data_IF_445610829442
#
_entry.id   IF_445610829442
#
_cell.length_a   1.000
_cell.length_b   1.000
_cell.length_c   1.000
_cell.angle_alpha   90.00
_cell.angle_beta   90.00
_cell.angle_gamma   90.00
#
_symmetry.space_group_name_H-M   'P 1'
#
loop_
_entity.id
_entity.type
_entity.pdbx_description
1 polymer ?
#
# COMPACT_ATOMS: atom_id res chain seq x y z
N UNK A 1 -7.43 -1.00 9.10
CA UNK A 1 -6.12 -1.31 9.88
C UNK A 1 -6.24 -0.01 10.92
N UNK A 2 -5.93 -0.37 12.41
CA UNK A 2 -6.09 0.84 13.52
C UNK A 2 -4.31 1.28 13.56
N UNK A 3 -3.86 2.47 13.90
CA UNK A 3 -2.40 2.60 13.87
C UNK A 3 -1.75 1.67 14.56
N UNK A 4 -1.71 0.99 15.28
CA UNK A 4 -0.79 -0.06 15.71
C UNK A 4 -0.77 -1.12 14.31
N UNK A 5 -1.37 -1.56 13.94
CA UNK A 5 -2.14 -2.30 12.86
C UNK A 5 -0.97 -1.46 11.50
N UNK A 6 -1.24 -0.66 11.10
CA UNK A 6 0.02 0.08 10.54
C UNK A 6 1.11 0.30 10.68
N UNK A 7 1.83 0.20 11.94
CA UNK A 7 2.65 0.07 12.72
C UNK A 7 3.33 -1.14 11.91
N UNK A 8 3.03 -2.24 12.81
CA UNK A 8 3.13 -3.38 12.60
C UNK A 8 3.26 -3.91 11.19
N UNK A 9 2.64 -3.23 10.16
CA UNK A 9 2.38 -3.62 8.49
C UNK A 9 3.37 -3.08 7.67
N UNK A 10 3.55 -1.78 8.47
CA UNK A 10 4.97 -1.06 7.61
C UNK A 10 5.92 -1.04 7.78
N UNK A 11 6.47 -1.84 9.42
CA UNK A 11 7.42 -1.45 9.94
C UNK A 11 8.17 -0.74 10.35
N UNK A 12 6.82 0.65 10.66
CA UNK A 12 6.98 2.28 10.61
C UNK A 12 7.15 2.05 12.09
N UNK A 13 7.47 2.88 13.22
CA UNK A 13 7.74 3.60 14.53
C UNK A 13 5.59 4.08 14.37
N UNK A 14 5.44 4.20 15.56
CA UNK A 14 3.81 4.76 15.68
C UNK A 14 4.00 6.19 15.62
N UNK A 15 5.08 7.41 15.97
CA UNK A 15 4.97 8.74 15.85
C UNK A 15 5.12 8.80 14.28
N UNK A 16 5.99 8.25 13.49
CA UNK A 16 6.09 8.51 11.69
C UNK A 16 4.40 8.13 11.54
N UNK A 17 4.47 6.96 11.54
CA UNK A 17 2.94 6.56 10.75
C UNK A 17 1.43 7.70 11.49
N UNK A 18 1.80 8.24 12.95
CA UNK A 18 0.62 8.97 13.50
C UNK A 18 1.10 10.47 12.20
N UNK A 19 2.05 10.70 12.07
CA UNK A 19 2.19 12.36 11.31
C UNK A 19 1.68 11.92 9.77
N UNK A 20 1.90 10.93 8.88
CA UNK A 20 1.32 10.53 8.17
C UNK A 20 -0.02 10.30 7.57
N UNK A 21 -1.14 9.88 8.62
CA UNK A 21 -2.15 8.98 9.04
C UNK A 21 -2.42 10.99 9.11
N UNK A 22 -2.24 11.77 10.10
CA UNK A 22 -2.84 12.85 10.03
C UNK A 22 -3.07 13.65 9.21
N UNK A 23 -1.72 13.73 8.09
CA UNK A 23 -1.52 14.38 7.01
C UNK A 23 -2.71 13.61 5.98
N UNK A 24 -2.78 12.52 5.62
CA UNK A 24 -3.71 12.00 5.05
C UNK A 24 -5.38 12.24 5.60
N UNK A 25 -5.40 12.73 6.57
CA UNK A 25 -6.50 12.76 7.02
C UNK A 25 -7.04 14.03 7.00
N UNK A 26 -5.90 14.86 6.53
CA UNK A 26 -5.96 16.65 6.78
C UNK A 26 -6.64 17.01 5.18
N UNK A 27 -5.96 16.16 4.04
CA UNK A 27 -5.82 16.09 2.87
C UNK A 27 -7.38 15.13 2.59
N UNK A 28 -7.92 14.90 3.68
CA UNK A 28 -8.97 14.25 3.17
C UNK A 28 -9.76 12.79 2.64
N UNK A 29 -8.71 12.59 2.79
CA UNK A 29 -7.83 10.96 1.77
C UNK A 29 -8.26 10.13 2.76
N UNK A 30 -8.51 9.48 3.91
CA UNK A 30 -8.65 8.49 4.82
C UNK A 30 -9.46 9.55 6.03
N UNK A 31 -10.10 8.55 6.91
CA UNK A 31 -10.75 8.97 7.81
C UNK A 31 -10.48 8.04 9.14
N UNK A 32 -11.05 8.65 10.40
CA UNK A 32 -10.84 7.30 11.40
C UNK A 32 -12.43 7.22 11.79
N UNK A 33 -12.27 5.86 11.62
CA UNK A 33 -14.03 4.93 11.91
C UNK A 33 -13.39 4.30 13.22
N UNK A 34 -14.86 3.84 14.07
CA UNK A 34 -15.24 3.07 15.37
C UNK A 34 -14.53 1.48 14.34
N UNK A 35 -14.07 0.67 15.26
CA UNK A 35 -13.66 -0.99 14.41
C UNK A 35 -14.95 -1.77 14.59
N UNK A 36 -15.40 -2.14 13.15
CA UNK A 36 -16.60 -2.56 12.56
C UNK A 36 -16.56 -4.23 13.08
N UNK A 37 -15.74 -4.95 13.65
CA UNK A 37 -15.62 -5.66 14.53
C UNK A 37 -15.85 -5.63 16.07
N UNK A 38 -15.96 -3.99 16.77
CA UNK A 38 -16.38 -3.70 18.07
C UNK A 38 -15.42 -3.75 18.99
N UNK A 39 -13.77 -3.61 18.21
CA UNK A 39 -12.39 -3.51 19.00
C UNK A 39 -12.74 -1.93 19.56
N UNK A 40 -11.69 -1.59 20.10
CA UNK A 40 -11.83 0.20 21.14
C UNK A 40 -10.95 0.51 20.40
N UNK A 41 -10.13 0.04 19.57
CA UNK A 41 -9.37 0.92 18.81
C UNK A 41 -9.77 1.27 17.07
N UNK A 42 -9.62 2.56 16.89
CA UNK A 42 -9.93 3.12 16.12
C UNK A 42 -9.65 2.72 14.78
N UNK A 43 -10.14 2.33 13.59
CA UNK A 43 -9.96 2.26 12.26
C UNK A 43 -9.39 2.95 11.55
N UNK A 44 -8.64 2.64 10.30
CA UNK A 44 -8.80 3.56 9.05
C UNK A 44 -9.19 3.37 7.78
N UNK A 45 -9.74 4.32 7.25
CA UNK A 45 -10.82 3.94 5.85
C UNK A 45 -10.60 4.97 5.22
N UNK A 46 -10.15 4.49 3.77
CA UNK A 46 -10.46 5.72 2.39
C UNK A 46 -11.72 6.10 2.76
N UNK A 47 -11.45 7.60 2.30
CA UNK A 47 -12.50 8.28 1.65
C UNK A 47 -12.87 7.84 0.40
N UNK A 48 -14.05 8.57 -0.05
CA UNK A 48 -14.09 8.20 -2.14
C UNK A 48 -13.08 9.09 -2.48
N UNK A 49 -12.67 10.49 -1.51
CA UNK A 49 -11.65 11.21 -2.45
C UNK A 49 -10.60 10.40 -2.14
N UNK A 50 -10.11 9.94 -1.69
CA UNK A 50 -8.69 8.98 -1.58
C UNK A 50 -8.83 7.65 -2.20
N UNK A 51 -9.88 6.99 -2.38
CA UNK A 51 -10.33 5.81 -3.23
C UNK A 51 -10.12 6.43 -4.73
N UNK A 52 -10.67 7.41 -4.92
CA UNK A 52 -10.49 7.76 -6.58
C UNK A 52 -8.64 8.61 -6.85
N UNK A 53 -8.09 9.19 -6.38
CA UNK A 53 -6.86 9.48 -5.88
C UNK A 53 -5.98 8.63 -5.69
N UNK A 54 -6.48 7.38 -5.22
CA UNK A 54 -5.62 5.97 -5.26
C UNK A 54 -5.58 4.65 -6.54
N UNK A 55 -6.52 5.32 -7.13
CA UNK A 55 -7.21 4.58 -8.64
C UNK A 55 -6.15 5.44 -9.63
N UNK A 56 -5.99 6.82 -9.86
CA UNK A 56 -6.02 7.74 -10.19
C UNK A 56 -3.87 7.60 -10.42
N UNK A 57 -3.32 7.32 -9.00
CA UNK A 57 -2.14 7.29 -9.23
C UNK A 57 -1.42 5.79 -10.12
N UNK A 58 -2.79 4.89 -9.33
CA UNK A 58 -2.13 3.27 -10.05
C UNK A 58 -2.45 3.20 -11.34
N UNK A 59 -3.11 4.23 -12.32
CA UNK A 59 -3.08 4.39 -13.88
C UNK A 59 -2.21 4.79 -14.03
N UNK A 60 -1.57 6.10 -13.61
CA UNK A 60 -0.68 6.64 -13.77
C UNK A 60 0.37 5.91 -14.03
N UNK A 61 1.01 5.13 -12.72
CA UNK A 61 2.04 4.31 -12.68
C UNK A 61 2.02 3.19 -13.81
N UNK A 62 0.95 2.37 -14.40
CA UNK A 62 0.65 1.21 -14.99
C UNK A 62 1.02 2.03 -16.28
N UNK A 63 0.41 3.26 -16.78
CA UNK A 63 0.62 4.18 -18.21
C UNK A 63 2.08 4.20 -18.09
N UNK A 64 2.80 4.51 -17.09
CA UNK A 64 4.65 4.81 -16.92
C UNK A 64 4.93 3.79 -17.21
N UNK A 65 4.84 2.54 -16.51
CA UNK A 65 5.20 1.27 -16.75
C UNK A 65 5.28 1.00 -18.50
N UNK A 66 3.80 1.05 -18.98
CA UNK A 66 3.81 0.74 -20.28
C UNK A 66 5.04 1.52 -21.49
N UNK A 67 4.82 2.12 -20.83
CA UNK A 67 5.77 3.44 -21.49
C UNK A 67 7.10 3.01 -21.43
N UNK A 68 7.91 2.88 -20.63
CA UNK A 68 9.09 1.95 -20.43
C UNK A 68 9.39 0.78 -20.97
N UNK A 69 8.32 -0.17 -21.29
CA UNK A 69 8.74 -1.41 -21.36
C UNK A 69 7.81 -1.28 -23.15
N UNK A 70 7.58 -0.21 -23.71
CA UNK A 70 7.36 0.12 -25.21
C UNK A 70 7.77 -1.03 -26.01
N UNK A 71 8.91 -1.97 -26.12
CA UNK A 71 9.76 -2.02 -26.80
C UNK A 71 9.74 -3.46 -26.70
N UNK A 72 9.32 -4.08 -25.39
CA UNK A 72 9.71 -5.19 -24.76
C UNK A 72 8.41 -6.08 -25.28
N UNK A 73 9.06 -7.47 -25.29
CA UNK A 73 8.08 -8.36 -25.76
C UNK A 73 6.95 -8.94 -25.07
N UNK A 74 5.91 -9.33 -24.88
CA UNK A 74 5.33 -9.96 -23.73
C UNK A 74 5.73 -11.05 -22.74
N UNK A 75 6.63 -11.58 -23.16
CA UNK A 75 7.61 -12.88 -23.32
C UNK A 75 8.42 -12.32 -21.90
N UNK A 76 9.42 -10.81 -22.33
CA UNK A 76 10.07 -10.50 -21.54
C UNK A 76 9.50 -9.48 -20.20
N UNK A 77 8.53 -9.12 -20.78
CA UNK A 77 7.61 -8.07 -19.76
C UNK A 77 7.14 -9.28 -18.49
N UNK A 78 6.74 -10.49 -18.75
CA UNK A 78 6.30 -11.84 -18.10
C UNK A 78 7.40 -11.97 -17.63
N UNK A 79 8.42 -12.58 -18.18
CA UNK A 79 9.34 -12.95 -17.33
C UNK A 79 10.45 -11.80 -16.18
N UNK A 80 10.09 -10.41 -16.69
CA UNK A 80 10.14 -9.76 -15.52
C UNK A 80 9.71 -9.34 -14.37
N UNK A 81 8.34 -9.73 -14.76
CA UNK A 81 7.33 -9.49 -13.81
C UNK A 81 7.09 -10.30 -12.62
N UNK A 82 8.03 -11.83 -13.41
CA UNK A 82 8.04 -12.73 -12.34
C UNK A 82 9.12 -13.09 -11.55
N UNK A 83 10.23 -12.34 -11.94
CA UNK A 83 11.51 -12.29 -11.35
C UNK A 83 11.26 -11.24 -10.59
N UNK A 84 10.88 -9.91 -10.54
CA UNK A 84 10.57 -8.96 -9.59
C UNK A 84 9.39 -9.58 -8.40
N UNK A 85 8.40 -10.17 -8.86
CA UNK A 85 7.59 -10.67 -7.61
C UNK A 85 8.50 -11.70 -6.54
N UNK A 86 9.43 -12.67 -7.34
CA UNK A 86 9.96 -13.19 -6.17
C UNK A 86 11.23 -12.60 -5.42
N UNK A 87 11.73 -11.80 -6.36
CA UNK A 87 12.68 -11.05 -5.79
C UNK A 87 11.91 -10.30 -4.71
N UNK A 88 10.54 -9.41 -4.25
CA UNK A 88 9.84 -8.80 -3.33
C UNK A 88 9.89 -9.79 -2.33
N UNK A 89 8.98 -11.33 -2.77
CA UNK A 89 8.56 -12.30 -1.95
C UNK A 89 9.99 -12.45 -1.06
N UNK A 90 11.29 -13.18 -1.79
CA UNK A 90 12.18 -13.52 -1.14
C UNK A 90 12.96 -12.12 0.16
N UNK A 91 12.53 -11.06 -0.17
CA UNK A 91 13.21 -9.73 0.80
C UNK A 91 11.79 -9.70 1.95
N UNK A 92 10.37 -10.46 1.49
CA UNK A 92 9.83 -10.39 2.87
C UNK A 92 9.99 -11.33 3.55
N UNK A 93 10.47 -12.82 3.15
CA UNK A 93 10.84 -13.75 3.89
C UNK A 93 12.11 -13.23 4.78
N UNK A 94 12.91 -13.04 4.18
CA UNK A 94 14.28 -12.48 5.11
C UNK A 94 13.97 -11.53 6.23
N UNK A 95 12.64 -10.48 6.03
CA UNK A 95 12.27 -9.80 6.84
C UNK A 95 11.33 -10.84 8.21
N UNK A 96 10.95 -12.21 7.62
CA UNK A 96 10.04 -12.53 8.60
C UNK A 96 8.54 -12.28 8.78
N UNK A 97 8.26 -11.34 7.33
CA UNK A 97 7.67 -10.43 7.33
C UNK A 97 6.86 -10.72 6.37
N UNK A 98 6.18 -11.59 5.59
CA UNK A 98 5.37 -11.86 4.26
C UNK A 98 3.89 -10.81 4.01
N UNK A 99 3.72 -10.33 2.89
CA UNK A 99 2.14 -9.71 2.89
C UNK A 99 0.87 -11.30 2.24
N UNK A 100 -0.02 -10.80 2.71
CA UNK A 100 -0.52 -9.85 3.54
C UNK A 100 -0.33 -10.32 5.02
N UNK A 101 0.25 -8.17 5.36
CA UNK A 101 0.27 -7.85 6.69
C UNK A 101 -1.67 -8.27 7.79
N UNK A 102 -1.16 -8.37 8.82
CA UNK A 102 -2.33 -8.09 9.80
C UNK A 102 -2.57 -6.73 9.65
#
# INVERSE_FOLDING_TARGET
>A
MSLGELSDAFGLGASTLNRQTASAMRAGLVERVPDPDGGTARKFRLTDKGARMLDEERERTVESLDRVMADWSDEDIAGFAACLRRFSTDIERLGGRPWPRP
#
